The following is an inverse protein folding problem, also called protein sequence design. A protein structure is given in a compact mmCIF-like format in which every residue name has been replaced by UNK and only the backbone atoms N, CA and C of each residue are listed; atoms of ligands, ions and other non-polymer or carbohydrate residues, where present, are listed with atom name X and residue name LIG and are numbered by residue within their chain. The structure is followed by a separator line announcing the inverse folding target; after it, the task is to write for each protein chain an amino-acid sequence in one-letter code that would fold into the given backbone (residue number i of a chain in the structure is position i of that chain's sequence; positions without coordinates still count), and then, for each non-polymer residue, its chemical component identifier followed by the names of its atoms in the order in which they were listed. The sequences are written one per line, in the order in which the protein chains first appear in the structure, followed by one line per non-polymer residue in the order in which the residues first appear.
data_IF_603298427273
#
_entry.id   IF_603298427273
#
_cell.length_a   1.000
_cell.length_b   1.000
_cell.length_c   1.000
_cell.angle_alpha   90.00
_cell.angle_beta   90.00
_cell.angle_gamma   90.00
#
_symmetry.space_group_name_H-M   'P 1'
#
loop_
_entity.id
_entity.type
_entity.pdbx_description
1 polymer ?
#
# COMPACT_ATOMS: atom_id res chain seq x y z
N UNK A 1 -1.37 11.83 -7.78
CA UNK A 1 0.37 11.29 -6.66
C UNK A 1 0.43 9.97 -7.32
N UNK A 2 1.42 9.55 -7.62
CA UNK A 2 1.72 8.13 -7.74
C UNK A 2 1.96 6.92 -6.32
N UNK A 3 2.20 6.06 -6.24
CA UNK A 3 2.37 5.41 -4.93
C UNK A 3 3.14 4.14 -5.49
N UNK A 4 3.96 3.40 -5.12
CA UNK A 4 5.00 2.59 -5.01
C UNK A 4 4.32 1.28 -4.05
N UNK A 5 4.32 -0.01 -3.56
CA UNK A 5 4.46 -1.03 -3.19
C UNK A 5 5.84 -1.50 -2.47
N UNK A 6 6.17 -1.83 -1.34
CA UNK A 6 6.78 -3.12 -1.25
C UNK A 6 6.85 -4.40 -2.20
N UNK A 7 7.89 -5.24 -2.28
CA UNK A 7 8.06 -6.26 -2.98
C UNK A 7 7.05 -7.35 -2.21
N UNK A 8 6.94 -7.32 -0.61
CA UNK A 8 6.78 -8.32 0.35
C UNK A 8 5.78 -7.57 0.83
N UNK A 9 4.44 -8.00 1.49
CA UNK A 9 3.50 -7.20 2.11
C UNK A 9 2.96 -8.24 3.63
N UNK A 10 3.75 -9.31 4.34
CA UNK A 10 3.48 -9.94 5.46
C UNK A 10 3.77 -9.48 6.68
N UNK A 11 2.36 -9.43 7.11
CA UNK A 11 2.68 -8.76 9.04
C UNK A 11 3.45 -8.96 9.77
N UNK A 12 4.37 -9.98 9.83
CA UNK A 12 5.34 -10.22 10.57
C UNK A 12 6.57 -9.37 10.07
N UNK A 13 7.01 -8.99 9.19
CA UNK A 13 7.72 -7.45 8.18
C UNK A 13 7.31 -5.91 8.82
N UNK A 14 7.75 -6.03 10.00
CA UNK A 14 7.29 -4.59 10.67
C UNK A 14 7.85 -3.21 9.83
N UNK A 15 8.94 -3.41 9.45
CA UNK A 15 9.97 -2.71 9.21
C UNK A 15 9.18 -1.62 8.03
N UNK A 16 8.30 -2.54 7.03
CA UNK A 16 8.15 -1.86 5.82
C UNK A 16 7.47 -0.61 6.30
N UNK A 17 6.43 -0.91 7.40
CA UNK A 17 5.24 0.14 7.99
C UNK A 17 5.97 1.46 8.49
N UNK A 18 7.79 1.47 8.96
CA UNK A 18 8.17 2.07 9.26
C UNK A 18 8.70 3.16 8.49
N UNK A 19 9.10 2.62 7.03
CA UNK A 19 9.41 2.76 5.72
C UNK A 19 8.10 3.50 5.09
N UNK A 20 6.90 3.05 5.41
CA UNK A 20 5.23 3.85 4.41
C UNK A 20 4.95 4.87 4.63
N UNK A 21 4.55 5.88 4.32
CA UNK A 21 3.39 7.11 4.48
C UNK A 21 2.49 6.88 4.43
N UNK A 22 1.50 5.54 3.64
CA UNK A 22 0.22 5.68 3.20
C UNK A 22 -0.08 3.76 3.46
N UNK A 23 -1.31 3.53 3.45
CA UNK A 23 -1.75 2.20 3.04
C UNK A 23 -2.72 2.48 1.66
N UNK A 24 -1.96 1.41 0.21
CA UNK A 24 -2.73 1.16 -0.55
C UNK A 24 -4.20 0.07 -0.22
N UNK A 25 -5.04 0.53 -0.05
CA UNK A 25 -6.37 -0.14 0.42
C UNK A 25 -6.83 -0.57 -1.01
N UNK A 26 -7.03 -2.20 -0.75
CA UNK A 26 -7.59 -2.65 -1.92
C UNK A 26 -8.77 -3.09 -1.79
N UNK A 27 -10.11 -3.47 -2.45
CA UNK A 27 -11.49 -4.10 -2.04
C UNK A 27 -11.17 -5.53 -2.13
N UNK A 28 -11.95 -6.41 -0.85
CA UNK A 28 -11.70 -7.61 -0.70
C UNK A 28 -12.04 -8.24 -1.47
N UNK A 29 -12.61 -7.96 -3.04
CA UNK A 29 -12.56 -8.85 -4.04
C UNK A 29 -11.65 -8.52 -4.90
N UNK A 30 -10.84 -7.42 -4.50
CA UNK A 30 -9.56 -7.31 -5.47
C UNK A 30 -8.99 -8.37 -5.60
N UNK A 31 -8.17 -8.68 -7.41
CA UNK A 31 -7.22 -9.45 -7.89
C UNK A 31 -6.27 -8.53 -7.93
N UNK A 32 -5.08 -9.26 -8.49
CA UNK A 32 -3.78 -8.60 -9.11
C UNK A 32 -3.95 -7.36 -9.31
N UNK A 33 -3.41 -6.48 -9.09
CA UNK A 33 -3.46 -4.94 -9.72
C UNK A 33 -2.26 -4.97 -10.54
N UNK A 34 -2.32 -4.04 -12.00
CA UNK A 34 -1.07 -4.12 -12.98
C UNK A 34 -0.87 -2.34 -12.55
N UNK A 35 0.38 -2.31 -12.98
CA UNK A 35 0.92 -0.40 -12.99
C UNK A 35 0.19 0.35 -13.32
N UNK A 36 -0.27 0.94 -12.80
CA UNK A 36 -0.86 2.25 -13.12
C UNK A 36 -2.52 2.45 -13.39
N UNK A 37 -2.96 1.07 -12.42
CA UNK A 37 -4.23 1.07 -12.25
C UNK A 37 -4.62 2.14 -10.86
N UNK A 38 -5.62 2.56 -10.78
CA UNK A 38 -6.19 3.14 -9.74
C UNK A 38 -6.66 2.83 -8.63
N UNK A 39 -6.16 3.36 -7.52
CA UNK A 39 -5.95 2.68 -6.33
C UNK A 39 -6.41 3.70 -5.26
N UNK A 40 -7.14 2.57 -4.30
CA UNK A 40 -7.39 4.17 -3.01
C UNK A 40 -6.53 4.15 -2.19
N UNK A 41 -6.22 5.27 -1.33
CA UNK A 41 -4.83 5.80 -0.90
C UNK A 41 -5.43 6.16 0.48
N UNK A 42 -5.35 5.89 1.72
CA UNK A 42 -5.28 6.28 3.16
C UNK A 42 -3.67 6.76 3.68
N UNK A 43 -3.50 7.90 3.61
CA UNK A 43 -1.81 8.20 4.08
C UNK A 43 -2.13 7.94 5.78
N UNK A 44 -0.95 8.18 6.35
CA UNK A 44 -0.79 8.34 7.72
C UNK A 44 -0.81 9.67 8.86
N UNK A 45 -1.63 9.26 9.53
CA UNK A 45 -1.65 10.58 10.25
C UNK A 45 -0.72 11.64 10.71
N UNK A 46 0.36 11.15 10.38
CA UNK A 46 1.49 11.90 11.50
C UNK A 46 2.90 12.38 9.82
N UNK A 47 2.08 11.94 9.11
CA UNK A 47 3.33 13.17 8.31
C UNK A 47 2.95 14.63 8.54
#
# INVERSE_FOLDING_TARGET
FQVESFTKQQSHRIKQLSQANCFIVLAQDAGNLSAGASVQVQSFPWI
#
